data_IF_190182686435
#
_entry.id   IF_190182686435
#
_cell.length_a   1.000
_cell.length_b   1.000
_cell.length_c   1.000
_cell.angle_alpha   90.00
_cell.angle_beta   90.00
_cell.angle_gamma   90.00
#
_symmetry.space_group_name_H-M   'P 1'
#
loop_
_entity.id
_entity.type
_entity.pdbx_description
1 polymer ?
#
# COMPACT_ATOMS: atom_id res chain seq x y z
N UNK A 1 1.51 8.43 22.27
CA UNK A 1 0.91 7.10 20.61
C UNK A 1 1.60 6.86 19.72
N UNK A 2 1.95 6.21 19.15
CA UNK A 2 2.78 5.64 18.19
C UNK A 2 2.59 6.77 17.14
N UNK A 3 1.50 6.99 16.77
CA UNK A 3 1.08 7.65 15.55
C UNK A 3 -0.44 7.95 15.90
N UNK A 4 -0.77 9.34 15.62
CA UNK A 4 -2.12 9.97 16.19
C UNK A 4 -3.27 9.06 14.98
N UNK A 5 -4.34 8.64 15.39
CA UNK A 5 -4.98 7.61 14.56
C UNK A 5 -5.90 8.34 13.57
N UNK A 6 -5.95 10.00 13.93
CA UNK A 6 -6.64 10.54 13.01
C UNK A 6 -6.06 10.70 11.37
N UNK A 7 -4.23 11.00 11.71
CA UNK A 7 -3.44 11.28 10.88
C UNK A 7 -3.41 9.91 10.12
N UNK A 8 -3.45 8.78 10.50
CA UNK A 8 -3.50 7.47 10.20
C UNK A 8 -4.47 7.09 9.07
N UNK A 9 -6.03 7.55 9.59
CA UNK A 9 -6.89 7.49 8.91
C UNK A 9 -6.90 8.48 7.30
N UNK A 10 -6.36 9.47 7.46
CA UNK A 10 -6.16 10.41 6.16
C UNK A 10 -5.29 10.01 5.10
N UNK A 11 -3.72 9.53 6.22
CA UNK A 11 -3.08 8.87 5.35
C UNK A 11 -3.67 7.43 4.39
N UNK A 12 -4.27 6.99 4.93
CA UNK A 12 -5.06 5.60 4.16
C UNK A 12 -6.11 5.75 3.61
N UNK A 13 -6.44 7.30 3.46
CA UNK A 13 -7.64 7.55 2.68
C UNK A 13 -6.97 7.94 1.70
N UNK A 14 -5.54 8.46 1.25
CA UNK A 14 -5.16 9.14 0.50
C UNK A 14 -4.96 7.90 -0.14
N UNK A 15 -3.91 7.18 0.61
CA UNK A 15 -3.22 6.24 -0.44
C UNK A 15 -4.04 4.93 -0.55
N UNK A 16 -5.01 4.67 0.24
CA UNK A 16 -5.81 3.60 0.05
C UNK A 16 -7.45 3.75 -1.22
N UNK A 17 -8.33 4.38 0.01
CA UNK A 17 -9.60 4.52 -0.33
C UNK A 17 -9.79 5.18 -1.64
N UNK A 18 -8.76 6.57 -2.33
CA UNK A 18 -9.58 7.24 -3.04
C UNK A 18 -8.59 7.18 -4.05
N UNK A 19 -7.68 6.07 -4.36
CA UNK A 19 -7.16 5.03 -5.71
C UNK A 19 -7.91 4.15 -5.89
N UNK A 20 -8.47 3.49 -5.00
CA UNK A 20 -8.51 1.96 -5.58
C UNK A 20 -10.22 1.49 -4.75
N UNK A 21 -10.77 1.90 -4.05
CA UNK A 21 -12.61 1.71 -3.80
C UNK A 21 -13.62 2.49 -5.05
N UNK A 22 -14.20 0.91 -5.08
CA UNK A 22 -15.02 1.36 -6.17
C UNK A 22 -13.94 1.34 -7.61
N UNK A 23 -13.19 1.39 -7.83
CA UNK A 23 -12.56 1.38 -8.69
C UNK A 23 -12.27 -0.27 -9.58
N UNK A 24 -12.15 -0.67 -11.11
CA UNK A 24 -11.08 -1.32 -11.77
C UNK A 24 -9.40 -1.30 -11.91
N UNK A 25 -9.25 -1.89 -11.28
CA UNK A 25 -7.59 -1.88 -11.08
C UNK A 25 -7.09 -2.33 -12.04
N UNK A 26 -7.35 -2.60 -13.02
CA UNK A 26 -6.45 -2.77 -14.31
C UNK A 26 -6.70 -1.73 -15.33
N UNK A 27 -7.76 -1.03 -15.01
CA UNK A 27 -8.70 -0.02 -15.96
C UNK A 27 -8.36 1.45 -15.91
N UNK A 28 -8.71 1.55 -14.14
CA UNK A 28 -8.41 2.82 -13.34
C UNK A 28 -7.62 3.65 -12.53
N UNK A 29 -6.69 2.24 -12.03
CA UNK A 29 -5.28 2.72 -11.89
C UNK A 29 -4.42 2.45 -12.64
N UNK A 30 -3.49 3.43 -12.78
CA UNK A 30 -2.04 3.35 -13.47
C UNK A 30 -1.05 3.03 -13.34
N UNK A 31 -1.15 2.59 -12.25
CA UNK A 31 0.13 1.25 -11.34
C UNK A 31 -0.27 0.03 -12.52
N UNK A 32 -1.23 -0.80 -12.15
CA UNK A 32 -2.14 -1.94 -12.90
C UNK A 32 -1.57 -2.00 -14.63
N UNK A 33 -1.28 -1.09 -15.39
CA UNK A 33 -1.69 -0.95 -16.62
C UNK A 33 -0.45 -2.06 -17.32
N UNK A 34 0.63 -1.94 -16.75
CA UNK A 34 1.46 -3.13 -17.33
C UNK A 34 1.92 -4.13 -15.87
N UNK A 35 1.24 -4.14 -14.83
CA UNK A 35 1.43 -4.93 -13.55
C UNK A 35 0.09 -6.01 -12.86
N UNK A 36 0.17 -6.79 -13.41
CA UNK A 36 -0.75 -7.90 -12.94
C UNK A 36 -1.83 -7.39 -11.34
N UNK A 37 -2.86 -7.58 -11.30
CA UNK A 37 -3.41 -6.92 -10.21
C UNK A 37 -3.61 -8.08 -8.96
N UNK A 38 -2.60 -8.99 -9.16
CA UNK A 38 -2.19 -9.63 -7.93
C UNK A 38 -2.51 -9.13 -6.58
N UNK A 39 -2.76 -9.50 -5.56
CA UNK A 39 -2.86 -9.76 -4.37
C UNK A 39 -1.70 -9.15 -3.47
N UNK A 40 -0.71 -9.68 -3.74
CA UNK A 40 0.92 -9.64 -4.18
C UNK A 40 1.12 -7.85 -4.24
N UNK A 41 0.81 -7.75 -5.61
CA UNK A 41 0.94 -6.65 -6.06
C UNK A 41 0.53 -5.60 -5.71
N UNK A 42 -0.74 -5.50 -5.07
CA UNK A 42 -1.94 -4.83 -4.46
C UNK A 42 -1.24 -4.30 -3.22
N UNK A 43 -0.89 -5.49 -2.23
CA UNK A 43 0.51 -5.36 -1.10
C UNK A 43 0.85 -4.33 -1.04
N UNK A 44 2.05 -4.44 -2.30
CA UNK A 44 3.53 -3.63 -2.75
C UNK A 44 2.76 -2.41 -3.37
N UNK A 45 1.76 -2.11 -3.57
CA UNK A 45 1.14 -0.84 -4.43
C UNK A 45 0.96 -0.23 -3.63
N UNK A 46 0.32 -0.68 -2.30
CA UNK A 46 -0.39 0.20 -1.04
C UNK A 46 0.78 0.40 -0.04
N UNK A 47 1.82 -0.43 -0.06
CA UNK A 47 3.16 0.03 0.83
C UNK A 47 3.75 1.27 -0.08
N UNK A 48 4.32 0.96 -1.11
CA UNK A 48 4.41 2.13 -1.87
C UNK A 48 4.03 3.69 -1.74
N UNK A 49 2.44 3.62 -1.62
CA UNK A 49 1.71 4.49 -1.71
C UNK A 49 2.06 5.31 0.01
N UNK A 50 1.94 4.57 0.80
CA UNK A 50 1.85 4.85 2.39
C UNK A 50 2.94 4.89 2.87
N UNK A 51 4.23 4.79 2.07
CA UNK A 51 5.45 4.95 2.36
C UNK A 51 6.13 6.53 1.95
N UNK A 52 5.18 7.06 0.65
CA UNK A 52 5.18 8.92 0.14
C UNK A 52 4.36 9.30 0.91
N UNK A 53 3.76 9.04 2.15
CA UNK A 53 3.02 9.98 2.96
C UNK A 53 3.30 9.69 4.95
N UNK A 54 3.67 8.30 4.86
CA UNK A 54 4.12 8.60 6.56
C UNK A 54 5.05 8.56 6.58
N UNK A 55 5.78 9.16 7.87
CA UNK A 55 6.56 9.53 8.29
C UNK A 55 7.80 8.23 8.25
N UNK A 56 8.99 8.67 7.59
CA UNK A 56 10.03 7.30 7.35
C UNK A 56 10.38 6.78 8.90
N UNK A 57 10.01 5.54 8.48
CA UNK A 57 10.47 4.32 9.58
C UNK A 57 9.07 3.88 10.56
N UNK A 58 8.04 4.46 9.90
CA UNK A 58 6.26 4.56 10.65
C UNK A 58 5.50 3.03 10.31
N UNK A 59 5.95 3.55 8.95
CA UNK A 59 5.38 1.66 8.11
C UNK A 59 6.28 -0.06 8.73
N UNK A 60 5.07 -0.53 9.42
CA UNK A 60 5.91 -1.62 9.68
C UNK A 60 5.54 -2.63 9.10
N UNK A 61 4.06 -3.02 8.21
CA UNK A 61 3.46 -4.05 7.33
C UNK A 61 2.16 -3.34 6.94
N UNK A 62 2.22 -4.04 6.28
CA UNK A 62 0.53 -4.15 5.22
C UNK A 62 0.27 -5.17 5.06
N UNK A 63 -1.29 -5.22 5.26
CA UNK A 63 -1.94 -7.03 5.18
C UNK A 63 -2.83 -6.52 4.39
N UNK A 64 -3.17 -7.25 2.91
CA UNK A 64 -4.27 -7.59 2.34
C UNK A 64 -5.07 -8.43 2.60
N UNK A 65 -6.50 -8.77 2.77
CA UNK A 65 -7.53 -9.85 2.64
C UNK A 65 -7.81 -9.78 1.37
N UNK A 66 -7.94 -10.50 0.22
CA UNK A 66 -8.53 -10.21 -1.04
C UNK A 66 -10.13 -11.30 -0.37
N UNK A 67 -9.75 -11.96 -0.14
CA UNK A 67 -10.34 -13.32 0.99
C UNK A 67 -10.55 -13.59 2.02
N UNK A 68 -11.87 -13.99 2.85
CA UNK A 68 -11.52 -14.62 4.38
C UNK A 68 -10.50 -16.36 3.99
N UNK A 69 -9.88 -16.38 2.66
CA UNK A 69 -8.89 -17.76 2.84
C UNK A 69 -7.50 -17.27 1.99
N UNK A 70 -7.56 -16.03 1.55
CA UNK A 70 -6.75 -15.21 0.76
C UNK A 70 -6.20 -14.28 0.98
N UNK A 71 -5.01 -14.32 1.79
CA UNK A 71 -4.27 -13.04 2.51
C UNK A 71 -3.17 -13.26 2.29
N UNK A 72 -2.61 -12.02 2.14
CA UNK A 72 -0.85 -11.54 1.89
C UNK A 72 -0.65 -10.71 2.80
N UNK A 73 1.03 -10.70 3.16
CA UNK A 73 1.29 -9.60 3.98
C UNK A 73 2.77 -9.01 3.18
N UNK A 74 3.06 -7.62 3.16
CA UNK A 74 3.87 -7.10 3.14
C UNK A 74 4.74 -6.09 4.02
N UNK A 75 6.30 -6.52 3.60
CA UNK A 75 6.87 -5.91 4.58
C UNK A 75 7.97 -4.61 4.25
N UNK A 76 8.28 -4.60 2.57
CA UNK A 76 8.89 -3.86 2.02
C UNK A 76 10.58 -4.81 2.24
N UNK A 77 10.42 -5.90 2.13
CA UNK A 77 11.18 -6.63 1.89
C UNK A 77 11.69 -6.77 0.38
N UNK A 78 12.80 -6.36 -0.29
CA UNK A 78 13.20 -6.34 -1.65
C UNK A 78 13.14 -5.10 -2.23
N UNK A 79 12.55 -3.83 -1.72
CA UNK A 79 12.88 -2.58 -1.89
C UNK A 79 14.66 -2.73 -2.15
N UNK A 80 15.32 -1.58 -3.22
CA UNK A 80 16.53 -1.26 -3.43
C UNK A 80 16.54 -0.01 -1.58
N UNK A 81 17.45 -0.62 -0.95
CA UNK A 81 17.27 0.36 0.60
C UNK A 81 17.75 1.59 -0.21
N UNK A 82 16.66 3.02 -0.09
CA UNK A 82 17.67 3.68 -0.85
C UNK A 82 18.69 4.27 -0.43
N UNK A 83 19.67 4.26 -1.72
CA UNK A 83 21.30 4.64 -1.00
C UNK A 83 21.41 5.70 -0.24
N UNK A 84 21.94 5.55 0.85
CA UNK A 84 21.98 6.75 1.89
C UNK A 84 23.17 7.90 0.94
N UNK A 85 22.57 8.52 0.70
CA UNK A 85 23.24 9.79 0.17
C UNK A 85 23.52 10.67 0.66
#
# INVERSE_FOLDING_TARGET
>A
MVINLTDLKAYMEQAITEPLDHKNLDKDVPYFAGVVSTTENVAVFIWDSLQKCLPTGALYKVKVHETEKNVVVYKGEGAPSEKLG
#
